data_IF_511156739115
#
_entry.id   IF_511156739115
#
_cell.length_a   1.000
_cell.length_b   1.000
_cell.length_c   1.000
_cell.angle_alpha   90.00
_cell.angle_beta   90.00
_cell.angle_gamma   90.00
#
_symmetry.space_group_name_H-M   'P 1'
#
loop_
_entity.id
_entity.type
_entity.pdbx_description
1 polymer ?
#
# COMPACT_ATOMS: atom_id res chain seq x y z
N UNK A 1 -12.54 9.39 23.61
CA UNK A 1 -12.60 8.61 22.47
C UNK A 1 -14.12 8.73 22.08
N UNK A 2 -14.40 9.77 20.51
CA UNK A 2 -15.43 10.43 19.89
C UNK A 2 -16.22 9.33 19.85
N UNK A 3 -17.56 9.08 19.66
CA UNK A 3 -18.38 7.77 19.35
C UNK A 3 -18.65 7.43 18.26
N UNK A 4 -17.97 8.64 16.98
CA UNK A 4 -18.09 8.07 15.94
C UNK A 4 -16.40 7.61 15.91
N UNK A 5 -15.80 7.67 16.11
CA UNK A 5 -14.72 7.00 16.18
C UNK A 5 -14.60 5.37 16.97
N UNK A 6 -15.69 5.59 17.99
CA UNK A 6 -16.43 4.22 18.52
C UNK A 6 -16.77 3.10 17.58
N UNK A 7 -17.93 3.61 17.35
CA UNK A 7 -18.69 3.39 15.95
C UNK A 7 -17.85 2.53 14.79
N UNK A 8 -16.83 3.67 14.06
CA UNK A 8 -16.05 2.65 12.77
C UNK A 8 -15.19 2.12 13.78
N UNK A 9 -14.68 2.03 14.98
CA UNK A 9 -13.80 0.65 15.38
C UNK A 9 -14.88 -0.57 15.26
N UNK A 10 -15.83 -0.47 15.62
CA UNK A 10 -16.47 -1.67 15.63
C UNK A 10 -17.21 -2.56 14.96
N UNK A 11 -17.45 -1.27 13.85
CA UNK A 11 -17.86 -1.93 12.12
C UNK A 11 -17.44 -1.63 11.00
N UNK A 12 -16.22 -0.97 11.12
CA UNK A 12 -15.50 -0.65 10.08
C UNK A 12 -13.99 -1.72 9.97
N UNK A 13 -13.58 -2.15 8.91
CA UNK A 13 -12.27 -2.83 8.96
C UNK A 13 -11.69 -1.96 8.09
N UNK A 14 -12.02 -0.78 7.17
CA UNK A 14 -11.61 -0.40 5.66
C UNK A 14 -10.60 0.72 6.78
N UNK A 15 -10.41 1.27 7.79
CA UNK A 15 -10.10 2.52 8.29
C UNK A 15 -8.99 2.70 9.24
N UNK A 16 -8.11 2.38 9.51
CA UNK A 16 -7.54 1.64 10.46
C UNK A 16 -7.46 -0.21 10.80
N UNK A 17 -7.88 0.07 12.35
CA UNK A 17 -8.13 -1.37 12.81
C UNK A 17 -9.51 -1.40 13.94
N UNK A 18 -10.02 -2.32 13.82
CA UNK A 18 -10.98 -2.77 14.85
C UNK A 18 -10.93 -2.97 16.10
N UNK A 19 -11.72 -2.81 17.23
CA UNK A 19 -11.14 -3.22 18.83
C UNK A 19 -10.72 -4.27 18.37
N UNK A 20 -11.39 -5.34 17.88
CA UNK A 20 -11.05 -7.09 18.07
C UNK A 20 -9.51 -7.03 17.18
N UNK A 21 -8.83 -6.25 15.97
CA UNK A 21 -7.83 -6.29 16.13
C UNK A 21 -6.63 -5.97 16.88
N UNK A 22 -7.20 -4.60 17.12
CA UNK A 22 -6.27 -4.01 18.50
C UNK A 22 -5.75 -4.58 19.87
N UNK A 23 -7.15 -5.38 20.31
CA UNK A 23 -6.74 -6.14 21.23
C UNK A 23 -6.03 -7.86 21.20
N UNK A 24 -6.38 -7.87 19.70
CA UNK A 24 -5.44 -9.29 19.53
C UNK A 24 -3.92 -9.10 19.41
N UNK A 25 -3.96 -7.60 18.82
CA UNK A 25 -2.14 -7.47 18.40
C UNK A 25 -1.38 -7.03 19.90
N UNK A 26 -2.35 -6.36 20.32
CA UNK A 26 -1.61 -5.84 21.84
C UNK A 26 -1.49 -7.31 22.70
N UNK A 27 -2.29 -8.21 22.38
CA UNK A 27 -2.19 -9.31 23.20
C UNK A 27 -0.72 -10.64 22.47
N UNK A 28 -0.75 -10.77 21.37
CA UNK A 28 0.24 -11.73 20.62
C UNK A 28 1.00 -10.98 19.70
N UNK A 29 0.89 -9.52 19.21
CA UNK A 29 1.82 -8.79 18.81
C UNK A 29 3.27 -8.61 19.22
N UNK A 30 4.23 -8.23 18.62
CA UNK A 30 5.51 -7.69 18.92
C UNK A 30 5.73 -6.56 17.68
N UNK A 31 5.90 -5.48 18.62
CA UNK A 31 6.06 -4.04 17.49
C UNK A 31 7.54 -4.42 16.52
N UNK A 32 7.83 -4.51 15.28
CA UNK A 32 9.04 -4.54 14.60
C UNK A 32 9.41 -3.18 14.55
N UNK A 33 8.36 -1.97 13.99
CA UNK A 33 8.84 -0.98 13.40
C UNK A 33 7.31 -0.03 12.60
N UNK A 34 7.82 0.62 12.17
CA UNK A 34 7.03 1.54 11.64
C UNK A 34 7.39 2.36 10.12
N UNK A 35 6.83 2.70 9.42
CA UNK A 35 7.38 3.13 8.02
C UNK A 35 7.18 4.62 7.73
N UNK A 36 7.70 5.59 7.00
CA UNK A 36 6.93 6.81 6.75
C UNK A 36 6.05 7.37 6.79
N UNK A 37 5.18 6.06 5.78
CA UNK A 37 3.52 6.68 6.27
C UNK A 37 2.88 6.17 7.33
N UNK A 38 3.19 5.97 8.77
CA UNK A 38 3.11 5.75 9.73
C UNK A 38 2.18 4.27 10.04
N UNK A 39 2.42 3.24 8.84
CA UNK A 39 1.92 1.94 8.82
C UNK A 39 2.70 1.29 10.33
N UNK A 40 2.73 0.53 11.11
CA UNK A 40 2.84 -0.06 12.51
C UNK A 40 3.27 -1.46 11.75
N UNK A 41 4.28 -2.60 11.69
CA UNK A 41 4.58 -3.86 11.46
C UNK A 41 4.69 -4.37 12.75
N UNK A 42 4.24 -5.48 12.75
CA UNK A 42 4.23 -6.64 13.55
C UNK A 42 4.59 -7.87 13.74
N UNK A 43 5.19 -8.82 14.42
CA UNK A 43 5.24 -10.44 14.33
C UNK A 43 4.75 -10.89 15.58
N UNK A 44 4.60 -12.29 15.25
CA UNK A 44 3.96 -13.22 16.44
C UNK A 44 5.01 -13.20 17.53
N UNK A 45 4.15 -12.93 19.18
CA UNK A 45 5.15 -12.40 20.23
C UNK A 45 6.05 -13.95 19.86
N UNK A 46 7.60 -13.17 20.97
CA UNK A 46 8.34 -14.82 20.81
C UNK A 46 8.33 -15.72 19.60
N UNK A 47 8.53 -14.81 18.63
CA UNK A 47 9.11 -15.85 16.85
C UNK A 47 7.96 -17.03 17.04
N UNK A 48 6.41 -17.19 17.84
CA UNK A 48 6.18 -18.54 17.61
C UNK A 48 5.26 -18.86 16.41
N UNK A 49 5.93 -19.95 15.56
CA UNK A 49 5.57 -20.36 14.67
C UNK A 49 3.63 -20.98 14.47
N UNK A 50 3.29 -20.23 13.41
CA UNK A 50 1.99 -20.81 13.31
C UNK A 50 1.61 -22.25 13.23
N UNK A 51 0.91 -22.96 13.32
CA UNK A 51 0.80 -23.96 13.01
C UNK A 51 0.00 -24.97 11.54
N UNK A 52 -0.80 -23.57 11.31
CA UNK A 52 -1.50 -24.01 10.29
C UNK A 52 -0.83 -23.36 9.39
N UNK A 53 -0.07 -22.05 9.02
CA UNK A 53 1.19 -21.50 8.26
C UNK A 53 2.45 -22.16 8.03
N UNK A 54 2.89 -22.61 8.87
CA UNK A 54 4.30 -23.18 8.48
C UNK A 54 5.59 -21.98 8.83
N UNK A 55 4.98 -20.68 9.45
CA UNK A 55 5.90 -19.73 9.54
C UNK A 55 5.13 -18.85 10.64
N UNK A 56 5.74 -17.91 11.19
CA UNK A 56 5.82 -16.77 11.93
C UNK A 56 4.86 -16.07 10.98
N UNK A 57 3.83 -15.30 11.69
CA UNK A 57 2.74 -14.43 11.70
C UNK A 57 3.48 -12.77 11.27
N UNK A 58 3.11 -12.18 10.31
CA UNK A 58 3.66 -10.71 10.28
C UNK A 58 2.63 -10.12 9.98
N UNK A 59 2.25 -9.11 10.11
CA UNK A 59 1.45 -8.05 9.83
C UNK A 59 1.37 -6.31 9.84
N UNK A 60 0.73 -6.09 9.12
CA UNK A 60 0.35 -4.61 9.50
C UNK A 60 -0.62 -3.88 9.88
N UNK A 61 -0.15 -2.84 10.66
CA UNK A 61 -1.30 -1.89 10.91
C UNK A 61 -1.21 -0.49 10.29
N UNK A 62 -2.07 -0.68 9.42
CA UNK A 62 -2.54 0.75 8.37
C UNK A 62 -2.79 2.07 9.22
N UNK A 63 -1.84 3.30 8.97
CA UNK A 63 -2.03 4.63 9.34
C UNK A 63 -3.35 5.01 8.35
N UNK A 64 -4.65 4.60 8.60
CA UNK A 64 -6.24 5.30 7.96
C UNK A 64 -6.24 4.04 6.74
N UNK A 65 -6.17 4.48 5.51
CA UNK A 65 -7.10 3.67 4.54
C UNK A 65 -6.11 2.01 4.70
N UNK A 66 -6.91 1.38 5.01
CA UNK A 66 -6.25 -0.22 4.88
C UNK A 66 -5.94 -0.25 3.15
N UNK A 67 -4.94 0.08 2.77
CA UNK A 67 -4.72 -0.43 1.23
C UNK A 67 -3.54 -1.08 1.02
N UNK A 68 -2.92 -2.37 0.70
CA UNK A 68 -1.74 -2.86 0.67
C UNK A 68 -0.66 -2.32 -0.14
N UNK A 69 -1.14 -1.62 -1.35
CA UNK A 69 0.06 -0.98 -1.83
C UNK A 69 0.66 0.40 -1.29
N UNK A 70 0.13 0.74 -0.62
CA UNK A 70 0.83 1.59 0.46
C UNK A 70 1.99 1.23 1.39
N UNK A 71 2.22 0.20 1.31
CA UNK A 71 3.63 -0.78 1.81
C UNK A 71 4.85 -0.75 1.25
N UNK A 72 5.47 0.10 1.43
CA UNK A 72 6.83 0.25 0.71
C UNK A 72 7.82 -0.61 1.04
N UNK A 73 8.45 -0.97 -0.46
CA UNK A 73 9.35 -2.33 -0.86
C UNK A 73 10.05 -2.60 0.00
N UNK A 74 10.47 -2.26 1.25
CA UNK A 74 11.18 -2.97 1.90
C UNK A 74 10.41 -3.45 2.91
N UNK A 75 9.48 -3.52 3.26
CA UNK A 75 8.90 -3.87 4.22
C UNK A 75 7.64 -4.68 3.80
N UNK A 76 7.65 -5.09 2.30
CA UNK A 76 6.68 -5.57 1.04
C UNK A 76 7.54 -6.48 1.07
N UNK A 77 8.64 -6.92 0.98
CA UNK A 77 10.12 -7.96 1.55
C UNK A 77 9.85 -8.82 2.83
N UNK A 78 9.45 -8.13 3.92
CA UNK A 78 9.86 -8.72 5.26
C UNK A 78 8.51 -9.34 4.77
N UNK A 79 7.07 -8.72 5.32
CA UNK A 79 5.68 -9.24 5.28
C UNK A 79 5.28 -10.27 4.45
N UNK A 80 6.13 -10.57 3.38
CA UNK A 80 5.87 -11.66 2.87
C UNK A 80 6.96 -12.92 2.91
N UNK A 81 7.60 -12.85 3.72
CA UNK A 81 8.54 -13.55 3.93
C UNK A 81 9.44 -13.87 2.96
N UNK A 82 9.90 -13.03 1.57
CA UNK A 82 11.29 -13.08 1.16
C UNK A 82 12.30 -12.24 1.61
N UNK A 83 12.16 -12.06 2.50
CA UNK A 83 13.18 -10.97 3.82
C UNK A 83 12.72 -11.22 5.15
N UNK A 84 13.64 -11.99 5.49
CA UNK A 84 13.58 -12.15 7.21
C UNK A 84 14.18 -11.08 8.13
N UNK A 85 14.90 -10.22 7.57
CA UNK A 85 15.54 -9.35 8.52
C UNK A 85 14.87 -8.32 7.94
N UNK A 86 13.81 -7.55 9.15
CA UNK A 86 13.09 -6.44 8.92
C UNK A 86 13.92 -4.79 8.48
N UNK A 87 13.74 -4.16 7.83
CA UNK A 87 14.26 -2.76 7.48
C UNK A 87 14.58 -2.12 9.09
N UNK A 88 14.36 -1.84 9.98
CA UNK A 88 14.61 -1.48 10.83
C UNK A 88 15.87 -1.90 11.39
N UNK A 89 16.02 -3.36 11.25
CA UNK A 89 17.43 -4.13 11.59
C UNK A 89 18.66 -3.97 10.61
N UNK A 90 17.89 -3.71 9.10
CA UNK A 90 19.03 -3.81 7.71
C UNK A 90 18.45 -2.84 7.29
N UNK A 91 19.47 -1.41 6.79
CA UNK A 91 19.00 -0.50 6.10
C UNK A 91 20.11 -1.14 4.53
N UNK A 92 18.74 -0.51 3.86
CA UNK A 92 19.04 -0.90 2.18
C UNK A 92 19.27 0.30 1.21
N UNK A 93 20.81 0.38 0.97
CA UNK A 93 21.15 1.65 0.07
C UNK A 93 20.39 1.71 -1.10
N UNK A 94 19.81 2.88 -1.06
CA UNK A 94 18.83 3.37 -2.23
C UNK A 94 19.71 2.86 -3.46
N UNK A 95 18.93 2.48 -4.74
CA UNK A 95 19.78 2.31 -6.03
C UNK A 95 19.79 3.81 -6.99
N UNK A 96 20.35 4.43 -7.23
CA UNK A 96 20.25 5.89 -8.49
C UNK A 96 18.64 5.91 -8.82
N UNK A 97 18.62 5.03 -9.53
CA UNK A 97 17.24 4.63 -10.60
C UNK A 97 15.74 4.33 -9.89
N UNK A 98 15.96 4.37 -8.59
CA UNK A 98 14.72 4.15 -7.41
C UNK A 98 14.04 5.13 -7.57
N UNK A 99 12.76 5.36 -7.68
CA UNK A 99 12.49 6.17 -7.80
C UNK A 99 10.81 6.17 -5.91
N UNK A 100 10.65 7.27 -5.58
CA UNK A 100 9.64 7.74 -4.10
C UNK A 100 8.81 6.67 -4.41
N UNK A 101 8.40 5.63 -3.34
CA UNK A 101 7.29 4.80 -3.38
C UNK A 101 5.95 5.76 -3.77
N UNK A 102 5.11 4.52 -4.46
CA UNK A 102 3.78 5.59 -5.01
C UNK A 102 2.67 4.31 -4.36
N UNK A 103 1.79 4.44 -3.54
CA UNK A 103 0.52 3.49 -3.52
C UNK A 103 -0.15 3.77 -5.07
N UNK A 104 -1.02 2.72 -5.09
CA UNK A 104 -2.29 2.40 -6.00
C UNK A 104 -3.28 3.89 -6.07
N UNK A 105 -3.12 4.61 -7.08
CA UNK A 105 -3.60 5.77 -7.43
C UNK A 105 -5.35 5.32 -8.11
N UNK A 106 -4.93 4.05 -8.91
CA UNK A 106 -6.90 3.96 -9.80
C UNK A 106 -8.13 4.21 -8.94
N UNK A 107 -8.95 4.85 -9.47
CA UNK A 107 -10.04 5.59 -8.88
C UNK A 107 -9.70 6.61 -7.98
N UNK A 108 -8.10 7.61 -7.88
CA UNK A 108 -8.34 8.77 -7.35
C UNK A 108 -8.22 9.87 -8.65
N UNK A 109 -8.24 10.95 -8.69
CA UNK A 109 -7.53 12.05 -9.28
C UNK A 109 -6.06 11.95 -10.04
N UNK A 110 -5.13 11.76 -9.47
CA UNK A 110 -4.21 11.10 -9.87
C UNK A 110 -3.69 10.05 -10.50
N UNK A 111 -4.81 8.97 -10.66
CA UNK A 111 -4.59 7.84 -12.06
C UNK A 111 -3.84 8.28 -13.24
N UNK A 112 -3.44 7.12 -13.56
CA UNK A 112 -3.11 7.49 -14.95
C UNK A 112 -3.85 7.02 -15.67
N UNK A 113 -4.07 7.80 -17.12
CA UNK A 113 -5.07 7.61 -17.96
C UNK A 113 -4.57 7.79 -19.19
N UNK A 114 -4.70 7.07 -20.03
CA UNK A 114 -3.62 7.00 -21.22
C UNK A 114 -4.68 8.07 -22.38
N UNK A 115 -3.35 8.60 -22.99
CA UNK A 115 -3.85 9.73 -23.77
C UNK A 115 -5.05 8.87 -24.83
N UNK A 116 -5.87 10.31 -25.53
CA UNK A 116 -6.74 9.78 -26.33
C UNK A 116 -8.41 9.02 -25.14
N UNK A 117 -7.94 8.56 -23.97
CA UNK A 117 -8.83 8.29 -23.15
C UNK A 117 -10.04 9.22 -22.90
N UNK A 118 -11.52 8.94 -22.60
CA UNK A 118 -12.80 9.90 -22.40
C UNK A 118 -12.43 10.43 -21.23
N UNK A 119 -11.54 9.87 -20.19
CA UNK A 119 -11.43 10.68 -18.60
C UNK A 119 -9.96 11.30 -18.83
N UNK A 120 -9.31 11.57 -19.80
CA UNK A 120 -7.68 11.68 -20.13
C UNK A 120 -8.47 13.19 -20.61
N UNK A 121 -7.70 14.36 -19.92
CA UNK A 121 -8.01 16.18 -20.23
C UNK A 121 -7.45 15.87 -21.68
N UNK A 122 -6.24 15.51 -22.05
CA UNK A 122 -5.47 15.65 -23.06
C UNK A 122 -5.62 14.87 -24.50
N UNK A 123 -5.54 15.42 -25.21
CA UNK A 123 -5.52 14.49 -26.82
C UNK A 123 -4.32 13.51 -26.88
N UNK A 124 -4.96 12.66 -27.33
CA UNK A 124 -3.72 11.55 -28.25
C UNK A 124 -2.71 12.01 -28.48
N UNK A 125 -1.46 12.26 -28.62
CA UNK A 125 -0.57 12.92 -29.90
C UNK A 125 -0.99 11.83 -31.52
N UNK A 126 -1.17 12.91 -32.09
CA UNK A 126 -1.22 12.47 -33.78
C UNK A 126 -0.24 11.03 -33.79
N UNK A 127 -0.66 10.04 -34.73
CA UNK A 127 -0.05 8.41 -35.16
C UNK A 127 0.15 9.11 -36.43
N UNK A 128 0.96 8.34 -37.21
CA UNK A 128 1.02 8.16 -38.45
C UNK A 128 -0.08 7.48 -39.32
N UNK A 129 -0.44 7.27 -39.00
CA UNK A 129 -1.83 6.31 -39.42
C UNK A 129 -2.93 7.20 -39.20
N UNK A 130 -3.29 8.50 -38.21
CA UNK A 130 -3.72 9.27 -38.61
C UNK A 130 -4.46 10.11 -40.09
N UNK A 131 -5.72 9.57 -40.07
CA UNK A 131 -6.34 10.19 -41.39
C UNK A 131 -6.68 12.05 -41.33
N UNK A 132 -5.81 12.87 -42.29
CA UNK A 132 -6.18 13.96 -42.53
C UNK A 132 -6.73 13.94 -43.95
N UNK A 133 -8.01 14.85 -42.97
CA UNK A 133 -9.18 14.80 -43.86
C UNK A 133 -8.71 15.47 -45.48
N UNK A 134 -8.87 15.28 -46.77
CA UNK A 134 -8.33 16.20 -47.41
C UNK A 134 -9.37 17.72 -47.90
N UNK A 135 -8.87 18.64 -48.15
CA UNK A 135 -9.74 19.98 -48.31
C UNK A 135 -9.21 20.14 -49.82
N UNK A 136 -10.54 20.14 -50.58
CA UNK A 136 -10.77 20.68 -51.79
C UNK A 136 -9.63 21.90 -52.20
N UNK A 137 -9.23 21.82 -53.11
CA UNK A 137 -7.59 23.40 -53.07
C UNK A 137 -8.21 24.30 -52.92
N UNK A 138 -6.90 25.07 -52.07
CA UNK A 138 -6.61 26.51 -51.83
C UNK A 138 -5.37 26.51 -53.11
#
# INVERSE_FOLDING_TARGET
>A
MDLKTFLTRVFTWWNGQTFGTQWWTARHGELVGQDDQGNTYYREKGGRISPALGFERRWVIYNGLAEPSRIPPEWHGWIHHTVDVPPTEQSVTPREWWKPHRPNLTGTPGAWRPPGSTLAQNRRPAATGDYKAWTPGR
#
